data_IF_150741838797
#
_entry.id   IF_150741838797
#
_cell.length_a   1.000
_cell.length_b   1.000
_cell.length_c   1.000
_cell.angle_alpha   90.00
_cell.angle_beta   90.00
_cell.angle_gamma   90.00
#
_symmetry.space_group_name_H-M   'P 1'
#
loop_
_entity.id
_entity.type
_entity.pdbx_description
1 polymer ?
#
# COMPACT_ATOMS: atom_id res chain seq x y z
N UNK A 1 25.33 7.88 14.50
CA UNK A 1 24.75 9.00 14.73
C UNK A 1 24.08 8.35 13.41
N UNK A 2 24.57 7.47 12.50
CA UNK A 2 23.73 6.98 11.44
C UNK A 2 22.04 6.19 12.05
N UNK A 3 22.48 5.67 13.27
CA UNK A 3 20.65 5.22 13.44
C UNK A 3 19.87 6.42 14.05
N UNK A 4 20.50 7.03 14.00
CA UNK A 4 19.47 8.30 14.57
C UNK A 4 19.11 8.82 13.07
N UNK A 5 19.33 8.52 11.94
CA UNK A 5 18.75 9.63 10.62
C UNK A 5 20.12 10.94 10.78
N UNK A 6 20.96 10.91 11.21
CA UNK A 6 21.47 12.67 11.37
C UNK A 6 22.27 12.34 10.19
N UNK A 7 23.26 11.30 9.98
CA UNK A 7 24.38 11.94 8.94
C UNK A 7 24.47 10.09 8.23
N UNK A 8 24.58 10.04 6.88
CA UNK A 8 24.67 8.50 6.10
C UNK A 8 25.69 8.19 5.18
N UNK A 9 26.47 6.93 4.92
CA UNK A 9 28.02 7.08 3.94
C UNK A 9 27.61 7.59 2.83
N UNK A 10 28.32 7.98 2.79
CA UNK A 10 28.18 8.52 0.77
C UNK A 10 29.42 7.94 0.20
N UNK A 11 28.54 7.75 -1.28
CA UNK A 11 29.47 7.21 -2.44
C UNK A 11 30.77 8.38 -2.49
N UNK A 12 32.24 7.29 -1.98
CA UNK A 12 33.45 7.95 -2.41
C UNK A 12 34.16 7.50 -3.83
N UNK A 13 34.55 8.97 -4.19
CA UNK A 13 34.82 8.40 -5.50
C UNK A 13 36.59 8.07 -5.58
N UNK A 14 37.15 8.28 -4.24
CA UNK A 14 38.47 7.76 -4.08
C UNK A 14 38.68 6.36 -3.77
N UNK A 15 39.70 6.25 -4.65
CA UNK A 15 40.24 4.48 -4.47
C UNK A 15 40.71 4.02 -3.22
N UNK A 16 41.36 4.98 -2.69
CA UNK A 16 42.11 5.07 -1.17
C UNK A 16 41.21 4.53 0.35
N UNK A 17 40.02 4.06 0.52
CA UNK A 17 39.37 3.38 1.55
C UNK A 17 38.62 4.61 2.76
N UNK A 18 38.88 5.62 1.92
CA UNK A 18 38.15 7.10 2.89
C UNK A 18 36.55 6.45 2.75
N UNK A 19 35.89 6.79 4.14
CA UNK A 19 34.34 6.47 3.80
C UNK A 19 34.03 8.02 4.41
N UNK A 20 33.63 8.38 3.40
CA UNK A 20 32.62 10.01 3.60
C UNK A 20 31.26 9.54 3.77
N UNK A 21 30.93 11.10 4.26
CA UNK A 21 29.69 11.05 5.21
C UNK A 21 28.70 12.20 4.69
N UNK A 22 27.77 12.09 4.34
CA UNK A 22 26.59 13.28 4.32
C UNK A 22 25.82 13.42 5.24
N UNK A 23 26.30 14.71 5.79
CA UNK A 23 25.20 15.44 7.43
C UNK A 23 24.58 16.44 6.55
N UNK A 24 23.21 16.00 6.21
CA UNK A 24 22.40 16.77 6.00
C UNK A 24 21.90 18.22 6.18
N UNK A 25 21.70 18.33 8.00
CA UNK A 25 21.87 19.40 8.43
C UNK A 25 22.69 20.69 8.36
N UNK A 26 24.62 20.44 7.75
CA UNK A 26 25.67 20.94 7.36
C UNK A 26 25.41 21.78 6.33
N UNK A 27 24.52 21.66 5.45
CA UNK A 27 24.43 21.76 3.87
C UNK A 27 24.21 23.34 3.42
N UNK A 28 24.68 23.55 2.93
CA UNK A 28 24.70 25.49 2.31
C UNK A 28 23.35 25.49 1.94
N UNK A 29 22.53 26.55 1.78
CA UNK A 29 20.88 26.91 1.21
C UNK A 29 21.41 27.78 -0.21
N UNK A 30 20.32 26.72 -0.91
CA UNK A 30 19.69 27.38 -2.39
C UNK A 30 18.70 28.29 -2.86
N UNK A 31 19.43 29.15 -3.56
CA UNK A 31 18.48 30.42 -3.90
C UNK A 31 17.12 30.16 -4.09
N UNK A 32 16.40 30.49 -3.72
CA UNK A 32 14.79 30.06 -3.81
C UNK A 32 14.44 30.76 -4.93
N UNK A 33 14.76 31.00 -5.80
CA UNK A 33 13.70 32.03 -7.17
C UNK A 33 14.10 30.82 -8.32
N UNK A 34 15.53 30.24 -8.32
CA UNK A 34 15.39 28.88 -9.20
C UNK A 34 14.62 27.58 -8.43
N UNK A 35 14.33 27.51 -7.14
CA UNK A 35 13.68 26.47 -6.90
C UNK A 35 12.25 26.58 -7.35
N UNK A 36 11.53 27.87 -6.98
CA UNK A 36 10.56 27.95 -7.52
C UNK A 36 10.09 28.19 -8.67
N UNK A 37 11.13 28.27 -9.71
CA UNK A 37 11.00 27.92 -11.39
C UNK A 37 10.73 26.54 -11.51
N UNK A 38 11.68 26.01 -11.00
CA UNK A 38 11.51 24.69 -11.55
C UNK A 38 10.10 23.79 -10.59
N UNK A 39 9.53 24.05 -9.61
CA UNK A 39 8.27 23.52 -9.04
C UNK A 39 7.34 23.85 -9.96
N UNK A 40 7.02 25.13 -10.41
CA UNK A 40 5.53 25.97 -11.17
C UNK A 40 5.92 24.77 -12.85
N UNK A 41 7.24 24.23 -12.93
CA UNK A 41 6.86 23.61 -14.45
C UNK A 41 6.61 22.01 -14.28
N UNK A 42 6.22 21.53 -13.36
CA UNK A 42 5.88 20.16 -12.91
C UNK A 42 4.05 20.39 -13.49
N UNK A 43 3.80 19.13 -14.34
CA UNK A 43 2.69 18.62 -14.53
C UNK A 43 1.72 18.53 -13.47
N UNK A 44 2.23 17.68 -12.71
CA UNK A 44 1.39 17.71 -11.77
C UNK A 44 1.41 18.11 -10.34
N UNK A 45 0.39 18.70 -9.89
CA UNK A 45 0.27 19.57 -8.70
C UNK A 45 1.17 18.83 -7.36
N UNK A 46 1.76 19.95 -6.64
CA UNK A 46 2.82 19.99 -5.50
C UNK A 46 1.57 18.82 -4.47
N UNK A 47 2.20 18.11 -3.71
CA UNK A 47 1.75 17.62 -2.21
C UNK A 47 2.30 18.19 -1.17
N UNK A 48 1.87 18.59 -0.36
CA UNK A 48 1.73 19.45 1.14
C UNK A 48 1.84 18.41 2.09
N UNK A 49 2.74 18.19 3.34
CA UNK A 49 2.69 17.71 4.93
C UNK A 49 2.78 18.97 5.71
N UNK A 50 1.33 19.44 6.04
CA UNK A 50 1.78 20.37 7.03
C UNK A 50 1.35 20.11 8.14
N UNK A 51 2.13 20.78 9.11
CA UNK A 51 1.94 20.46 10.58
C UNK A 51 1.26 21.24 11.52
N UNK A 52 0.82 20.67 12.35
CA UNK A 52 -0.48 21.70 13.15
C UNK A 52 0.13 23.07 14.36
N UNK A 53 1.30 22.27 14.74
CA UNK A 53 1.98 23.16 15.25
C UNK A 53 2.41 24.45 14.90
N UNK A 54 2.78 24.48 13.30
CA UNK A 54 3.06 25.88 12.79
C UNK A 54 4.22 25.90 12.23
N UNK A 55 4.98 24.94 12.62
CA UNK A 55 6.34 24.93 11.94
C UNK A 55 7.00 23.20 11.84
N UNK A 56 7.85 22.84 11.24
CA UNK A 56 8.60 21.63 10.78
C UNK A 56 9.63 21.90 11.81
N UNK A 57 9.66 20.47 12.44
CA UNK A 57 10.40 20.32 13.55
C UNK A 57 12.06 20.41 13.00
N UNK A 58 12.78 21.10 13.98
CA UNK A 58 14.06 21.51 13.42
C UNK A 58 14.91 20.25 13.36
N UNK A 59 14.89 19.25 12.81
CA UNK A 59 15.35 18.35 12.44
C UNK A 59 14.56 17.42 11.31
N UNK A 60 13.20 17.73 11.23
CA UNK A 60 12.63 16.34 10.90
C UNK A 60 13.05 16.53 9.38
N UNK A 61 13.23 17.20 8.41
CA UNK A 61 13.52 17.38 6.87
C UNK A 61 14.89 16.75 6.85
N UNK A 62 16.32 16.85 7.13
CA UNK A 62 17.25 16.21 7.06
C UNK A 62 17.14 15.19 7.41
N UNK A 63 16.78 14.05 8.09
CA UNK A 63 16.12 13.63 8.43
C UNK A 63 15.93 12.33 7.74
N UNK A 64 14.47 13.15 7.40
CA UNK A 64 13.71 12.51 6.21
C UNK A 64 14.13 12.21 4.76
N UNK A 65 15.28 13.30 4.71
CA UNK A 65 15.86 13.40 3.38
C UNK A 65 16.48 12.29 3.45
N UNK A 66 17.74 11.81 4.50
CA UNK A 66 18.13 11.03 4.83
C UNK A 66 17.79 9.29 4.52
N UNK A 67 16.58 9.19 5.04
CA UNK A 67 15.66 8.08 5.03
C UNK A 67 15.11 8.08 3.36
N UNK A 68 14.91 9.21 2.93
CA UNK A 68 14.03 9.30 1.55
C UNK A 68 15.65 8.26 0.75
N UNK A 69 16.94 9.42 0.71
CA UNK A 69 17.74 8.61 -0.43
C UNK A 69 18.17 7.10 0.32
N UNK A 70 18.11 6.98 1.65
CA UNK A 70 18.89 5.55 1.65
C UNK A 70 17.01 4.48 1.21
N UNK A 71 16.14 4.47 0.99
CA UNK A 71 15.19 4.03 0.28
C UNK A 71 15.56 3.88 -1.07
N UNK A 72 15.54 4.97 -1.58
CA UNK A 72 16.22 4.74 -3.44
C UNK A 72 17.16 4.40 -3.90
N UNK A 73 18.53 4.12 -2.71
CA UNK A 73 19.77 3.85 -2.72
C UNK A 73 19.41 2.17 -2.90
N UNK A 74 18.18 1.67 -2.07
CA UNK A 74 18.13 0.39 -2.05
C UNK A 74 17.45 -0.58 -2.74
N UNK A 75 16.61 0.90 -3.73
CA UNK A 75 16.08 0.49 -4.46
C UNK A 75 16.34 0.47 -6.32
N UNK A 76 17.50 0.96 -6.14
CA UNK A 76 18.34 1.68 -7.43
C UNK A 76 17.57 2.40 -8.27
N UNK A 77 16.63 3.59 -7.62
CA UNK A 77 15.39 4.58 -8.06
C UNK A 77 16.31 5.72 -8.30
N UNK A 78 16.99 6.29 -7.45
CA UNK A 78 17.95 7.26 -7.70
C UNK A 78 19.33 7.02 -8.30
N UNK A 79 19.32 7.90 -9.71
CA UNK A 79 20.71 8.04 -10.25
C UNK A 79 21.65 9.14 -9.42
N UNK A 80 21.17 10.40 -9.46
CA UNK A 80 21.80 11.63 -9.12
C UNK A 80 20.85 11.69 -7.88
N UNK A 81 21.90 12.84 -6.71
CA UNK A 81 20.89 13.82 -6.19
C UNK A 81 21.44 15.09 -5.58
N UNK A 82 20.64 15.70 -5.69
CA UNK A 82 21.53 17.28 -5.18
C UNK A 82 20.51 17.96 -4.38
N UNK A 83 21.62 17.97 -2.98
CA UNK A 83 21.33 18.15 -1.38
C UNK A 83 21.32 19.63 -0.98
N UNK A 84 20.74 20.15 -0.45
CA UNK A 84 20.69 21.96 0.51
C UNK A 84 19.97 21.30 1.60
N UNK A 85 20.03 22.47 2.21
CA UNK A 85 19.74 22.65 4.10
C UNK A 85 18.18 22.21 4.20
N UNK A 86 17.44 22.85 3.01
CA UNK A 86 15.82 22.66 2.91
C UNK A 86 15.47 22.35 1.64
N UNK A 87 16.41 21.63 1.01
CA UNK A 87 15.72 21.14 -0.60
C UNK A 87 16.55 19.72 -0.97
N UNK A 88 16.09 19.03 -1.32
CA UNK A 88 16.24 18.19 -1.91
C UNK A 88 15.96 17.56 -3.11
N UNK A 89 16.72 16.99 -4.34
CA UNK A 89 16.01 17.19 -5.52
C UNK A 89 16.68 15.45 -5.86
N UNK A 90 16.02 14.47 -6.29
CA UNK A 90 16.46 13.07 -6.18
C UNK A 90 15.84 12.88 -7.59
N UNK A 91 17.04 12.43 -8.93
CA UNK A 91 16.60 12.28 -10.54
C UNK A 91 16.59 10.46 -10.23
N UNK A 92 15.67 10.19 -11.05
CA UNK A 92 14.97 9.25 -11.58
C UNK A 92 16.12 7.62 -11.85
N UNK A 93 16.88 7.01 -11.93
CA UNK A 93 17.74 5.63 -12.41
C UNK A 93 16.82 5.64 -14.28
N UNK A 94 15.83 5.55 -14.44
CA UNK A 94 15.08 5.04 -15.53
C UNK A 94 15.40 6.11 -16.83
N UNK A 95 15.38 7.15 -16.04
CA UNK A 95 15.21 8.49 -17.14
C UNK A 95 15.84 10.09 -16.00
N UNK A 96 16.98 10.59 -16.36
CA UNK A 96 17.51 12.14 -15.86
C UNK A 96 16.35 13.21 -15.60
N UNK A 97 15.83 12.86 -16.92
CA UNK A 97 14.30 13.99 -17.04
C UNK A 97 13.22 13.73 -15.91
N UNK A 98 13.15 13.03 -15.13
CA UNK A 98 12.56 12.58 -13.94
C UNK A 98 13.22 12.57 -12.63
N UNK A 99 11.92 13.80 -11.71
CA UNK A 99 13.08 13.68 -10.74
C UNK A 99 11.91 14.23 -9.48
N UNK A 100 12.50 13.65 -8.09
CA UNK A 100 11.19 14.03 -7.04
C UNK A 100 11.91 15.31 -6.46
N UNK A 101 11.38 16.07 -5.43
CA UNK A 101 11.81 16.92 -5.52
C UNK A 101 10.93 17.49 -4.22
N UNK A 102 11.88 17.22 -2.28
CA UNK A 102 11.81 17.55 -1.56
C UNK A 102 11.56 19.01 -0.88
N UNK A 103 10.72 20.15 -0.99
CA UNK A 103 11.17 21.28 -0.25
C UNK A 103 10.60 21.25 1.03
N UNK A 104 11.59 21.83 2.06
CA UNK A 104 11.31 22.43 3.52
C UNK A 104 10.57 23.84 3.90
N UNK A 105 9.79 24.30 4.04
CA UNK A 105 9.16 25.76 4.30
C UNK A 105 9.67 25.90 5.73
N UNK A 106 8.49 26.95 6.20
CA UNK A 106 9.06 26.79 7.56
C UNK A 106 7.59 25.75 8.18
N UNK A 107 6.19 25.85 7.71
CA UNK A 107 5.31 25.42 8.42
C UNK A 107 4.73 24.14 7.52
N UNK A 108 5.41 23.86 6.46
CA UNK A 108 5.10 22.35 5.48
C UNK A 108 6.32 22.20 4.74
N UNK A 109 6.28 20.91 4.78
CA UNK A 109 6.91 20.05 3.36
C UNK A 109 6.53 20.16 2.48
N UNK A 110 6.95 20.46 1.05
CA UNK A 110 6.31 20.35 -0.37
C UNK A 110 6.94 19.03 -1.13
N UNK A 111 6.18 18.13 -1.56
CA UNK A 111 6.51 17.49 -2.36
C UNK A 111 6.38 17.20 -3.83
N UNK A 112 7.25 17.34 -5.02
CA UNK A 112 7.04 17.41 -6.29
C UNK A 112 7.50 16.81 -6.97
N UNK A 113 6.88 15.89 -7.84
CA UNK A 113 7.44 15.13 -8.82
C UNK A 113 7.40 15.53 -10.08
N UNK A 114 8.76 15.92 -10.75
CA UNK A 114 8.45 16.72 -12.02
C UNK A 114 9.46 15.82 -12.87
N UNK A 115 8.63 15.46 -13.87
CA UNK A 115 9.22 15.25 -15.39
C UNK A 115 9.70 16.05 -16.42
N UNK A 116 11.13 16.01 -17.16
CA UNK A 116 11.28 17.03 -17.92
C UNK A 116 11.08 17.61 -18.77
N UNK A 117 10.52 18.50 -18.85
CA UNK A 117 10.03 19.24 -20.04
C UNK A 117 10.43 19.41 -21.47
N UNK A 118 10.74 18.22 -22.13
CA UNK A 118 11.60 18.00 -23.46
C UNK A 118 10.03 18.70 -24.28
N UNK A 119 9.62 19.89 -24.30
CA UNK A 119 9.04 20.35 -25.73
C UNK A 119 10.31 19.98 -26.71
N UNK A 120 10.03 19.01 -27.63
CA UNK A 120 10.74 18.91 -28.70
C UNK A 120 10.82 20.52 -29.76
N UNK A 121 11.94 21.20 -29.84
CA UNK A 121 12.42 22.82 -30.29
C UNK A 121 11.96 21.88 -31.63
N UNK A 122 10.75 22.06 -32.01
CA UNK A 122 10.93 22.00 -33.08
C UNK A 122 9.18 21.94 -33.40
N UNK A 123 8.33 22.07 -33.48
CA UNK A 123 6.89 22.14 -34.03
C UNK A 123 5.93 23.38 -34.83
N UNK A 124 6.81 24.02 -35.68
CA UNK A 124 6.41 24.74 -36.82
C UNK A 124 5.78 23.79 -38.12
N UNK A 125 5.15 23.25 -37.90
CA UNK A 125 3.85 22.96 -38.92
C UNK A 125 2.76 21.85 -37.82
N UNK A 126 1.24 22.23 -39.13
CA UNK A 126 0.39 21.77 -38.21
C UNK A 126 -0.09 20.21 -39.14
N UNK A 127 -0.61 19.41 -38.32
CA UNK A 127 -1.00 17.99 -38.42
C UNK A 127 -0.92 17.01 -40.04
N UNK A 128 -0.50 16.10 -39.16
CA UNK A 128 -1.77 14.61 -39.40
C UNK A 128 -1.25 13.49 -38.90
N UNK A 129 -1.92 12.90 -38.47
CA UNK A 129 -2.07 11.13 -38.20
C UNK A 129 -0.87 10.76 -37.57
N UNK A 130 -2.13 9.85 -35.93
CA UNK A 130 -1.59 8.25 -35.57
C UNK A 130 -1.24 8.30 -34.12
N UNK A 131 -1.46 7.98 -33.55
CA UNK A 131 -1.97 7.10 -31.94
C UNK A 131 -0.25 7.15 -31.56
N UNK A 132 0.04 7.56 -29.91
CA UNK A 132 0.41 7.09 -28.97
C UNK A 132 1.91 7.58 -28.62
N UNK A 133 1.61 8.48 -27.78
CA UNK A 133 2.63 9.20 -26.78
C UNK A 133 2.41 10.33 -25.51
N UNK A 134 0.96 10.55 -25.71
CA UNK A 134 0.84 11.15 -24.42
C UNK A 134 -0.06 10.66 -23.12
N UNK A 135 -0.70 9.20 -23.90
CA UNK A 135 -0.93 8.52 -22.62
C UNK A 135 -0.04 7.69 -21.29
N UNK A 136 1.13 7.51 -22.21
CA UNK A 136 2.59 6.62 -21.05
C UNK A 136 3.16 7.77 -20.37
N UNK A 137 3.06 9.22 -20.40
CA UNK A 137 3.95 10.11 -20.08
C UNK A 137 3.13 10.28 -18.70
N UNK A 138 1.64 10.83 -18.83
CA UNK A 138 0.94 10.79 -17.63
C UNK A 138 0.99 9.36 -16.61
N UNK A 139 1.61 8.27 -17.07
CA UNK A 139 1.33 7.04 -16.24
C UNK A 139 2.60 6.84 -15.44
N UNK A 140 3.84 7.42 -16.31
CA UNK A 140 5.14 7.20 -15.27
C UNK A 140 5.01 7.98 -14.13
N UNK A 141 4.34 9.37 -14.14
CA UNK A 141 4.58 10.19 -13.17
C UNK A 141 3.94 10.11 -12.15
N UNK A 142 2.39 9.68 -12.47
CA UNK A 142 1.36 9.31 -11.48
C UNK A 142 1.31 7.73 -10.98
N UNK A 143 2.35 7.11 -11.67
CA UNK A 143 2.86 5.84 -10.43
C UNK A 143 3.87 6.53 -9.71
N UNK A 144 4.86 7.26 -10.37
CA UNK A 144 5.73 7.89 -9.07
C UNK A 144 5.34 8.89 -7.77
N UNK A 145 4.39 9.06 -8.51
CA UNK A 145 3.68 10.44 -7.20
C UNK A 145 2.86 9.42 -5.93
N UNK A 146 2.04 8.28 -6.66
CA UNK A 146 1.63 6.86 -5.88
C UNK A 146 2.40 6.55 -4.67
N UNK A 147 3.86 6.11 -5.28
CA UNK A 147 5.17 5.20 -4.82
C UNK A 147 5.70 6.40 -3.33
N UNK A 148 6.35 7.74 -4.05
CA UNK A 148 6.71 8.59 -2.98
C UNK A 148 5.67 9.21 -2.06
N UNK A 149 4.62 9.11 -2.49
CA UNK A 149 3.58 9.21 -1.37
C UNK A 149 3.35 8.00 -0.52
N UNK A 150 2.97 6.73 -0.80
CA UNK A 150 2.95 5.75 0.11
C UNK A 150 4.36 5.40 0.80
N UNK A 151 5.39 5.62 0.24
CA UNK A 151 6.79 6.18 1.02
C UNK A 151 6.97 6.92 1.95
N UNK A 152 6.49 8.48 2.03
CA UNK A 152 6.35 9.42 2.85
C UNK A 152 5.54 8.98 3.93
N UNK A 153 4.69 8.43 3.80
CA UNK A 153 4.08 7.80 4.98
C UNK A 153 4.44 6.77 5.84
N UNK A 154 5.27 5.89 5.14
CA UNK A 154 5.90 5.04 5.89
C UNK A 154 6.77 5.56 6.55
N UNK A 155 7.74 6.61 5.81
CA UNK A 155 8.86 6.90 6.52
C UNK A 155 8.39 7.57 7.97
N UNK A 156 7.67 8.76 7.54
CA UNK A 156 6.66 10.00 9.06
C UNK A 156 6.86 8.68 10.00
N UNK A 157 5.60 7.79 9.85
CA UNK A 157 5.37 6.66 10.63
C UNK A 157 6.47 5.81 11.21
N UNK A 158 7.56 5.66 10.47
CA UNK A 158 8.81 5.20 11.31
C UNK A 158 9.16 6.44 12.35
N UNK A 159 9.41 7.22 11.79
CA UNK A 159 10.23 8.54 12.21
C UNK A 159 9.27 8.74 13.67
N UNK A 160 7.63 8.68 13.75
CA UNK A 160 7.24 9.13 14.71
C UNK A 160 7.46 7.41 15.70
N UNK A 161 7.54 6.67 15.11
CA UNK A 161 8.06 5.19 16.09
C UNK A 161 9.38 5.34 16.92
N UNK A 162 10.06 6.49 16.27
CA UNK A 162 11.59 6.22 16.63
C UNK A 162 11.79 7.76 17.65
N UNK A 163 10.74 8.87 17.38
CA UNK A 163 11.36 9.57 17.55
C UNK A 163 9.99 10.16 18.77
N UNK A 164 10.67 10.34 20.10
CA UNK A 164 9.21 10.49 21.23
C UNK A 164 8.46 12.68 20.51
N UNK A 165 9.14 13.19 20.30
CA UNK A 165 8.71 14.51 20.08
C UNK A 165 7.91 14.31 18.77
N UNK A 166 7.95 13.36 17.56
CA UNK A 166 7.21 13.41 16.94
C UNK A 166 5.59 12.67 17.10
N UNK A 167 5.93 12.13 18.00
CA UNK A 167 4.42 11.54 18.30
C UNK A 167 3.55 12.29 19.37
N UNK A 168 3.99 13.06 19.28
CA UNK A 168 2.72 14.21 19.84
C UNK A 168 2.02 15.54 18.89
N UNK A 169 3.17 15.30 17.61
CA UNK A 169 3.02 16.50 16.53
C UNK A 169 1.92 15.73 15.53
N UNK A 170 0.93 16.45 15.21
CA UNK A 170 0.07 16.00 14.41
C UNK A 170 0.39 16.72 12.98
N UNK A 171 -0.07 16.01 11.72
CA UNK A 171 0.26 16.40 10.74
C UNK A 171 -1.00 16.15 9.38
N UNK A 172 -0.76 16.84 8.33
CA UNK A 172 -2.02 16.36 7.87
C UNK A 172 -1.25 16.10 6.24
N UNK A 173 -1.44 15.50 5.41
CA UNK A 173 -1.18 15.44 4.15
C UNK A 173 -2.34 16.55 3.27
N UNK A 174 -1.86 16.84 2.14
CA UNK A 174 -3.08 18.03 1.46
C UNK A 174 -2.58 18.34 0.07
N UNK A 175 -3.30 19.62 -0.13
CA UNK A 175 -3.04 20.06 -1.08
C UNK A 175 -3.12 21.84 -0.61
N UNK A 176 -1.97 22.76 -1.72
CA UNK A 176 -2.55 24.07 -1.76
C UNK A 176 -3.85 24.20 -2.51
N UNK A 177 -4.65 25.11 -2.81
CA UNK A 177 -5.95 25.49 -3.10
C UNK A 177 -5.67 26.35 -4.50
N UNK A 178 -5.36 25.65 -5.53
CA UNK A 178 -5.25 26.40 -6.84
C UNK A 178 -5.93 27.11 -7.65
N UNK A 179 -7.05 27.48 -6.64
CA UNK A 179 -8.11 28.27 -7.12
C UNK A 179 -7.91 29.71 -6.56
N UNK A 180 -7.38 30.12 -5.47
CA UNK A 180 -6.84 31.22 -4.36
C UNK A 180 -5.68 31.50 -4.32
N UNK A 181 -5.32 30.70 -4.58
CA UNK A 181 -3.61 30.77 -4.38
C UNK A 181 -2.87 29.92 -5.60
N UNK A 182 -1.89 30.88 -6.08
CA UNK A 182 -0.83 30.67 -7.06
C UNK A 182 0.55 30.86 -6.67
N UNK A 183 1.01 29.65 -7.13
CA UNK A 183 2.95 29.49 -6.50
C UNK A 183 2.82 29.96 -5.63
N UNK A 184 1.97 29.23 -4.44
CA UNK A 184 2.40 29.45 -2.59
C UNK A 184 1.67 31.03 -2.42
N UNK A 185 1.60 31.50 -2.85
CA UNK A 185 0.98 32.99 -2.85
C UNK A 185 -0.78 33.31 -2.88
N UNK A 186 -1.09 33.34 -1.90
CA UNK A 186 -2.52 34.13 -1.75
C UNK A 186 -2.85 35.13 -2.35
N UNK A 187 -3.87 34.97 -3.78
CA UNK A 187 -4.06 36.18 -4.55
C UNK A 187 -4.75 37.56 -4.17
N UNK A 188 -5.56 37.61 -3.43
CA UNK A 188 -6.07 38.03 -2.13
C UNK A 188 -6.21 37.55 -0.60
N UNK A 189 -5.20 38.28 0.12
CA UNK A 189 -5.20 37.82 1.51
C UNK A 189 -6.12 38.87 2.32
N UNK A 190 -6.93 38.94 2.64
CA UNK A 190 -7.89 39.63 3.92
C UNK A 190 -7.43 40.24 4.83
N UNK A 191 -6.52 38.66 5.82
CA UNK A 191 -6.02 39.56 6.69
C UNK A 191 -5.14 40.04 6.34
N UNK A 192 -3.91 40.49 5.35
CA UNK A 192 -2.95 41.19 5.27
C UNK A 192 -3.07 41.88 4.64
N UNK A 193 -4.60 42.44 3.48
CA UNK A 193 -5.08 43.90 3.01
C UNK A 193 -4.32 43.63 1.67
N UNK A 194 -3.17 42.65 1.26
CA UNK A 194 -2.85 42.74 0.41
C UNK A 194 -2.26 41.62 -0.94
N UNK A 195 -2.61 41.95 -2.01
CA UNK A 195 -2.06 40.84 -3.23
C UNK A 195 -0.83 39.96 -3.29
N UNK A 196 -0.78 38.92 -3.77
CA UNK A 196 0.23 37.56 -3.37
C UNK A 196 0.88 37.54 -2.29
N UNK A 197 0.55 37.54 -0.86
CA UNK A 197 0.71 37.34 0.38
C UNK A 197 1.28 35.91 0.25
N UNK A 198 2.76 36.03 0.56
CA UNK A 198 3.83 34.64 0.52
C UNK A 198 3.61 34.15 2.05
N UNK A 199 2.87 34.47 2.90
CA UNK A 199 2.46 34.12 4.49
C UNK A 199 2.36 32.68 4.21
N UNK A 200 2.73 31.56 4.35
CA UNK A 200 2.38 30.12 4.89
C UNK A 200 1.26 30.08 5.57
N UNK A 201 0.83 30.75 6.45
CA UNK A 201 -0.84 30.53 7.14
C UNK A 201 -1.80 30.95 6.82
N UNK A 202 -1.49 32.05 5.67
CA UNK A 202 -2.72 32.57 4.60
C UNK A 202 -3.03 31.48 3.79
N UNK A 203 -2.39 30.64 3.63
CA UNK A 203 -2.40 29.79 2.43
C UNK A 203 -3.82 28.69 2.78
N UNK A 204 -4.55 28.73 1.77
CA UNK A 204 -5.74 27.74 1.64
C UNK A 204 -5.29 25.86 1.32
N UNK A 205 -4.65 25.63 2.60
CA UNK A 205 -4.81 23.92 2.56
C UNK A 205 -6.07 23.42 2.89
N UNK A 206 -6.00 22.60 1.45
CA UNK A 206 -7.23 21.20 1.62
C UNK A 206 -6.52 20.04 2.23
N UNK A 207 -6.65 19.41 2.79
CA UNK A 207 -6.48 17.94 3.63
C UNK A 207 -7.09 16.93 2.72
N UNK A 208 -6.28 16.42 2.91
CA UNK A 208 -6.44 14.95 2.21
C UNK A 208 -7.68 14.18 2.58
N UNK A 209 -8.54 14.56 3.83
CA UNK A 209 -9.55 13.76 4.32
C UNK A 209 -10.94 14.52 3.38
N UNK A 210 -11.21 15.85 3.17
CA UNK A 210 -11.71 16.54 2.25
C UNK A 210 -11.50 16.08 0.57
N UNK A 211 -10.29 15.61 0.30
CA UNK A 211 -10.14 14.65 -0.99
C UNK A 211 -10.83 13.56 -1.74
N UNK A 212 -10.66 12.81 -0.09
CA UNK A 212 -11.31 11.54 0.07
C UNK A 212 -12.95 11.22 -1.29
N UNK A 213 -13.15 12.35 -1.69
CA UNK A 213 -14.77 12.27 -2.82
C UNK A 213 -13.96 12.54 -4.04
N UNK A 214 -13.34 11.40 -4.30
CA UNK A 214 -12.48 11.78 -5.53
C UNK A 214 -13.56 12.28 -6.73
N UNK A 215 -14.52 12.13 -6.80
CA UNK A 215 -15.73 11.83 -7.88
C UNK A 215 -16.58 13.42 -7.84
N UNK A 216 -16.41 14.10 -7.26
CA UNK A 216 -16.78 15.62 -7.05
C UNK A 216 -15.74 16.59 -6.25
N UNK A 217 -15.70 18.21 -7.20
CA UNK A 217 -15.07 19.34 -6.99
C UNK A 217 -15.44 19.32 -5.70
N UNK A 218 -14.50 20.65 -5.30
CA UNK A 218 -14.32 21.32 -4.09
C UNK A 218 -14.54 22.36 -4.45
N UNK A 219 -15.23 23.21 -3.64
CA UNK A 219 -15.77 24.62 -3.76
C UNK A 219 -14.71 25.69 -3.24
N UNK A 220 -13.72 26.77 -3.61
CA UNK A 220 -13.24 27.45 -2.54
C UNK A 220 -13.89 28.51 -2.49
N UNK A 221 -13.93 28.81 -1.21
CA UNK A 221 -15.16 30.14 -0.73
C UNK A 221 -14.10 31.34 -0.78
N UNK A 222 -12.74 30.93 -0.67
CA UNK A 222 -12.19 31.98 -0.37
C UNK A 222 -11.36 33.10 -1.53
N UNK A 223 -11.98 32.68 -2.94
CA UNK A 223 -11.62 33.84 -3.80
C UNK A 223 -13.12 34.37 -4.16
N UNK A 224 -13.19 36.10 -3.65
CA UNK A 224 -14.03 36.81 -4.48
C UNK A 224 -14.31 36.98 -5.84
N UNK A 225 -13.09 36.80 -6.49
CA UNK A 225 -13.04 36.90 -8.01
C UNK A 225 -12.65 36.15 -9.23
N UNK A 226 -12.51 34.59 -8.49
CA UNK A 226 -12.43 33.62 -9.45
C UNK A 226 -14.03 33.06 -10.04
N UNK A 227 -13.60 33.28 -11.20
CA UNK A 227 -14.17 32.87 -12.30
C UNK A 227 -15.30 31.61 -12.23
N UNK A 228 -14.36 30.37 -11.93
CA UNK A 228 -14.70 28.89 -11.08
C UNK A 228 -13.94 28.56 -10.07
N UNK A 229 -14.81 28.41 -8.65
CA UNK A 229 -14.08 28.41 -7.87
C UNK A 229 -14.23 26.84 -7.43
N UNK A 230 -14.17 26.17 -8.55
CA UNK A 230 -14.16 24.28 -8.45
C UNK A 230 -12.65 24.14 -8.79
N UNK A 231 -12.52 23.49 -7.32
CA UNK A 231 -10.93 22.61 -7.42
C UNK A 231 -11.59 21.14 -7.86
N UNK A 232 -10.78 20.84 -9.12
CA UNK A 232 -11.10 19.65 -9.40
C UNK A 232 -10.09 18.67 -8.90
N UNK A 233 -10.62 17.45 -8.25
CA UNK A 233 -9.69 15.95 -7.39
C UNK A 233 -8.98 15.48 -8.49
N UNK A 234 -9.37 15.25 -9.92
CA UNK A 234 -8.83 14.43 -11.13
C UNK A 234 -7.39 14.74 -11.11
N UNK A 235 -6.62 15.89 -11.01
CA UNK A 235 -5.67 16.01 -10.87
C UNK A 235 -4.59 15.71 -10.31
N UNK A 236 -5.01 15.20 -8.95
CA UNK A 236 -4.53 14.76 -7.84
C UNK A 236 -4.40 13.14 -7.16
N UNK A 237 -5.22 12.70 -8.01
CA UNK A 237 -5.24 11.28 -7.83
C UNK A 237 -4.28 10.97 -7.92
N UNK A 238 -3.23 11.36 -9.13
CA UNK A 238 -2.03 10.56 -9.01
C UNK A 238 -1.06 10.75 -7.75
N UNK A 239 -1.31 11.57 -6.40
CA UNK A 239 -1.08 11.02 -5.55
C UNK A 239 -1.76 9.88 -4.49
N UNK A 240 -3.02 9.87 -4.62
CA UNK A 240 -3.60 9.10 -3.61
C UNK A 240 -4.24 7.69 -4.36
N UNK A 241 -4.27 8.03 -5.54
CA UNK A 241 -4.36 5.97 -6.57
C UNK A 241 -4.24 5.59 -5.98
N UNK A 242 -4.38 3.89 -5.46
CA UNK A 242 -4.57 2.48 -5.36
C UNK A 242 -4.22 2.11 -6.97
N UNK A 243 -3.18 1.11 -6.74
CA UNK A 243 -3.50 0.60 -8.01
C UNK A 243 -4.75 -0.99 -7.53
N UNK A 244 -5.62 0.05 -8.85
CA UNK A 244 -7.20 -1.07 -8.31
C UNK A 244 -8.16 -0.93 -7.54
N UNK A 245 -9.00 -0.14 -7.23
CA UNK A 245 -10.41 -0.38 -6.95
C UNK A 245 -11.64 0.41 -7.68
N UNK A 246 -12.24 -1.10 -7.96
CA UNK A 246 -13.44 -0.26 -8.19
C UNK A 246 -14.58 -0.39 -7.09
N UNK A 247 -15.02 0.17 -6.62
CA UNK A 247 -16.10 0.98 -5.33
C UNK A 247 -16.98 -0.70 -4.68
N UNK A 248 -16.91 -0.32 -3.49
CA UNK A 248 -17.71 0.29 -2.74
C UNK A 248 -17.51 0.88 -1.26
N UNK A 249 -18.29 1.68 -0.77
CA UNK A 249 -18.25 2.18 0.24
C UNK A 249 -18.86 1.49 1.60
N UNK A 250 -17.78 1.07 3.07
CA UNK A 250 -18.11 1.95 4.43
C UNK A 250 -17.31 2.18 4.95
N UNK A 251 -17.33 3.05 6.15
CA UNK A 251 -16.27 3.62 7.02
C UNK A 251 -16.16 2.73 8.37
N UNK A 252 -15.13 2.52 8.68
CA UNK A 252 -14.02 3.50 9.95
C UNK A 252 -12.69 3.46 10.69
N UNK A 253 -12.08 4.52 10.91
CA UNK A 253 -10.84 4.80 10.89
C UNK A 253 -10.73 4.31 12.57
N UNK A 254 -9.78 3.55 11.98
CA UNK A 254 -8.43 3.70 12.59
C UNK A 254 -8.00 3.49 14.55
N UNK A 255 -7.36 3.00 14.91
CA UNK A 255 -6.61 2.74 16.00
C UNK A 255 -5.60 1.22 15.67
N UNK A 256 -4.24 1.87 15.26
CA UNK A 256 -3.43 0.65 15.33
C UNK A 256 -2.24 1.51 15.52
N UNK A 257 -1.82 0.60 17.11
CA UNK A 257 -0.35 1.02 17.81
C UNK A 257 0.91 0.06 17.51
N UNK A 258 2.05 0.27 17.18
CA UNK A 258 3.07 -0.58 17.12
C UNK A 258 4.59 -0.51 17.80
N UNK A 259 4.64 -1.48 18.95
CA UNK A 259 5.64 -1.54 19.86
C UNK A 259 7.06 -2.01 19.15
N UNK A 260 8.01 -1.23 18.90
CA UNK A 260 9.56 -1.61 19.04
C UNK A 260 9.88 -2.79 18.36
N UNK A 261 11.50 -2.62 17.61
CA UNK A 261 12.36 -3.59 17.35
C UNK A 261 13.98 -2.80 17.15
N UNK A 262 14.64 -3.80 17.69
CA UNK A 262 16.32 -2.92 17.55
C UNK A 262 17.29 -3.90 16.64
N UNK A 263 18.44 -3.75 16.41
CA UNK A 263 18.88 -2.97 15.18
C UNK A 263 19.36 -4.45 14.26
N UNK A 264 19.60 -4.16 12.76
CA UNK A 264 20.38 -4.32 11.40
C UNK A 264 21.79 -4.42 11.12
N UNK A 265 22.39 -5.36 10.82
CA UNK A 265 23.67 -5.59 10.14
C UNK A 265 23.74 -6.35 8.78
N UNK A 266 24.47 -6.45 7.61
CA UNK A 266 24.51 -6.13 6.37
C UNK A 266 25.63 -7.18 5.47
N UNK A 267 24.30 -7.87 4.94
CA UNK A 267 25.38 -8.07 3.38
C UNK A 267 24.66 -8.31 2.33
N UNK A 268 25.07 -7.96 1.20
CA UNK A 268 24.91 -8.21 -0.39
C UNK A 268 24.46 -9.38 -0.97
N UNK A 269 23.42 -9.05 -1.82
CA UNK A 269 23.61 -9.43 -3.20
C UNK A 269 22.40 -9.23 -4.11
N UNK A 270 22.74 -8.63 -5.56
CA UNK A 270 22.25 -7.81 -6.64
C UNK A 270 20.97 -7.82 -7.16
N UNK A 271 20.27 -7.03 -7.71
CA UNK A 271 18.80 -7.26 -8.12
C UNK A 271 18.66 -6.20 -8.87
N UNK A 272 19.06 -5.98 -10.51
CA UNK A 272 18.48 -5.06 -11.27
C UNK A 272 17.75 -5.80 -12.58
N UNK A 273 18.51 -6.94 -12.80
CA UNK A 273 18.09 -7.48 -14.42
C UNK A 273 17.32 -8.35 -14.41
N UNK A 274 16.46 -8.83 -13.23
CA UNK A 274 15.30 -9.55 -12.98
C UNK A 274 13.52 -9.09 -12.83
N UNK A 275 13.52 -7.97 -13.23
CA UNK A 275 12.33 -6.99 -12.61
C UNK A 275 11.57 -6.94 -13.83
N UNK A 276 12.40 -6.35 -15.16
CA UNK A 276 11.63 -6.06 -16.38
C UNK A 276 11.36 -7.43 -17.33
N UNK A 277 12.37 -8.37 -17.45
CA UNK A 277 11.71 -9.67 -17.66
C UNK A 277 10.96 -10.47 -17.78
N UNK A 278 10.95 -10.47 -15.82
CA UNK A 278 9.68 -11.60 -15.42
C UNK A 278 8.56 -10.96 -15.90
N UNK A 279 8.01 -9.62 -15.35
CA UNK A 279 6.50 -9.25 -15.67
C UNK A 279 6.40 -9.53 -17.35
N UNK A 280 7.52 -9.54 -18.05
CA UNK A 280 6.98 -10.21 -19.27
C UNK A 280 6.20 -11.30 -19.51
N UNK A 281 7.12 -12.25 -18.74
CA UNK A 281 7.20 -14.06 -18.59
C UNK A 281 5.84 -13.94 -17.86
N UNK A 282 5.31 -13.75 -16.75
CA UNK A 282 4.39 -13.78 -15.68
C UNK A 282 3.10 -13.32 -16.65
N UNK A 283 3.40 -12.16 -17.66
CA UNK A 283 2.12 -11.84 -18.17
C UNK A 283 1.66 -12.67 -19.34
N UNK A 284 2.63 -13.45 -19.78
CA UNK A 284 2.05 -14.48 -20.88
C UNK A 284 1.68 -15.68 -20.03
N UNK A 285 2.52 -15.99 -19.41
CA UNK A 285 1.92 -17.63 -18.27
C UNK A 285 1.04 -17.26 -17.51
N UNK A 286 0.24 -15.97 -16.91
CA UNK A 286 -1.16 -15.49 -16.45
C UNK A 286 -1.84 -15.81 -17.41
N UNK A 287 -1.82 -14.94 -18.70
CA UNK A 287 -2.88 -15.43 -19.80
C UNK A 287 -2.77 -16.56 -20.24
N UNK A 288 -1.87 -17.56 -20.47
CA UNK A 288 -2.11 -18.60 -20.68
C UNK A 288 -2.75 -19.99 -19.50
N UNK A 289 -2.27 -19.65 -18.02
CA UNK A 289 -3.18 -20.47 -17.16
C UNK A 289 -4.47 -19.65 -16.55
N UNK A 290 -4.97 -18.44 -17.08
CA UNK A 290 -6.23 -17.82 -16.66
C UNK A 290 -7.11 -18.41 -18.03
N UNK A 291 -6.84 -19.45 -19.10
CA UNK A 291 -7.54 -19.62 -20.34
C UNK A 291 -7.82 -21.04 -20.16
N UNK A 292 -6.99 -21.29 -18.87
CA UNK A 292 -7.55 -22.69 -18.87
C UNK A 292 -8.40 -23.66 -17.55
N UNK A 293 -8.24 -22.47 -16.69
CA UNK A 293 -9.32 -22.49 -15.40
C UNK A 293 -10.57 -21.54 -15.93
N UNK A 294 -11.24 -21.34 -16.83
CA UNK A 294 -12.26 -20.76 -17.25
C UNK A 294 -13.87 -21.16 -17.97
N UNK A 295 -13.29 -22.53 -17.80
CA UNK A 295 -14.27 -24.04 -17.71
C UNK A 295 -14.76 -24.07 -16.59
N UNK A 296 -15.32 -23.18 -15.86
CA UNK A 296 -16.62 -23.14 -14.51
C UNK A 296 -17.78 -24.35 -15.19
N UNK A 297 -17.24 -25.30 -15.42
CA UNK A 297 -19.13 -26.00 -15.45
C UNK A 297 -19.52 -26.00 -13.98
N UNK A 298 -20.60 -25.17 -14.09
CA UNK A 298 -21.34 -24.66 -13.12
C UNK A 298 -21.42 -26.23 -12.17
N UNK A 299 -20.78 -26.46 -10.70
CA UNK A 299 -21.51 -27.38 -10.34
C UNK A 299 -22.85 -26.95 -9.18
N UNK A 300 -23.97 -27.50 -10.04
CA UNK A 300 -25.17 -27.32 -9.59
C UNK A 300 -25.59 -28.19 -8.62
N UNK A 301 -25.44 -27.82 -7.25
CA UNK A 301 -26.14 -28.48 -6.05
C UNK A 301 -27.55 -28.88 -6.62
N UNK A 302 -28.27 -30.29 -6.44
CA UNK A 302 -29.51 -30.61 -6.61
C UNK A 302 -29.72 -30.54 -5.01
N UNK A 303 -31.01 -30.20 -4.91
CA UNK A 303 -32.17 -30.55 -3.90
C UNK A 303 -31.81 -29.83 -2.74
N UNK A 304 -30.78 -29.74 -1.92
CA UNK A 304 -30.40 -29.34 -0.65
C UNK A 304 -30.90 -28.09 -0.24
N UNK A 305 -30.81 -26.99 -1.09
CA UNK A 305 -30.80 -25.58 -0.96
C UNK A 305 -32.14 -24.93 -0.24
N UNK A 306 -32.97 -25.77 -0.78
CA UNK A 306 -34.26 -26.11 0.11
C UNK A 306 -34.51 -26.01 1.27
N UNK A 307 -33.77 -27.15 1.99
CA UNK A 307 -33.82 -27.43 3.32
C UNK A 307 -32.60 -26.37 4.36
N UNK A 308 -32.30 -25.98 3.44
CA UNK A 308 -30.87 -25.05 4.24
C UNK A 308 -31.75 -23.86 4.33
N UNK A 309 -32.76 -23.36 3.27
CA UNK A 309 -33.52 -22.25 3.88
C UNK A 309 -34.56 -22.58 5.03
N UNK A 310 -34.92 -23.72 5.48
CA UNK A 310 -35.81 -24.00 6.07
C UNK A 310 -35.54 -24.00 7.86
N UNK A 311 -35.75 -22.73 8.76
CA UNK A 311 -34.86 -23.05 10.11
C UNK A 311 -35.42 -24.10 10.82
N UNK A 312 -36.48 -24.69 10.59
CA UNK A 312 -36.75 -26.17 11.84
C UNK A 312 -36.06 -27.45 11.00
N UNK A 313 -35.28 -27.79 10.16
CA UNK A 313 -34.89 -28.68 10.02
C UNK A 313 -33.81 -28.77 11.13
N UNK A 314 -33.02 -30.16 11.33
CA UNK A 314 -32.13 -30.50 12.52
C UNK A 314 -31.06 -31.45 11.33
N UNK A 315 -30.30 -30.62 11.64
CA UNK A 315 -28.25 -30.46 11.30
C UNK A 315 -28.35 -32.13 10.64
N UNK A 316 -28.46 -33.36 11.96
CA UNK A 316 -28.21 -34.54 11.02
C UNK A 316 -28.90 -34.81 10.12
N UNK A 317 -29.90 -34.33 9.67
CA UNK A 317 -31.28 -34.84 8.58
C UNK A 317 -30.86 -33.87 7.62
N UNK A 318 -30.39 -32.76 7.20
CA UNK A 318 -30.24 -32.01 6.50
C UNK A 318 -28.59 -32.51 5.52
N UNK A 319 -27.66 -32.84 6.77
CA UNK A 319 -26.26 -33.97 6.08
C UNK A 319 -27.14 -35.48 5.95
N UNK A 320 -28.15 -36.25 6.63
CA UNK A 320 -28.35 -37.16 5.37
C UNK A 320 -29.11 -37.11 4.10
N UNK A 321 -29.49 -36.13 4.12
CA UNK A 321 -30.18 -35.77 2.45
C UNK A 321 -28.71 -35.03 1.77
N UNK A 322 -27.77 -34.83 2.16
CA UNK A 322 -26.68 -34.18 1.58
C UNK A 322 -26.08 -35.75 0.65
N UNK A 323 -26.22 -36.60 1.70
CA UNK A 323 -25.03 -37.85 1.32
C UNK A 323 -26.15 -38.69 0.58
N UNK A 324 -27.70 -38.87 0.93
CA UNK A 324 -28.36 -38.89 -0.14
C UNK A 324 -28.19 -38.25 -1.91
N UNK A 325 -28.19 -37.31 -2.26
CA UNK A 325 -28.25 -36.43 -3.52
C UNK A 325 -26.27 -36.46 -3.83
N UNK A 326 -25.60 -36.85 -3.18
CA UNK A 326 -24.12 -36.80 -3.34
C UNK A 326 -23.66 -38.21 -3.68
N UNK A 327 -24.68 -38.93 -3.21
CA UNK A 327 -23.86 -40.45 -3.05
C UNK A 327 -22.80 -40.75 -2.47
N UNK A 328 -22.78 -40.15 -1.00
CA UNK A 328 -21.95 -40.22 -0.69
C UNK A 328 -21.88 -41.37 0.57
N UNK A 329 -20.98 -42.15 0.79
CA UNK A 329 -20.97 -42.96 1.85
C UNK A 329 -20.42 -42.24 3.50
N UNK A 330 -19.96 -43.17 4.28
CA UNK A 330 -19.50 -42.43 5.27
C UNK A 330 -17.66 -42.84 5.58
N UNK A 331 -17.65 -43.60 4.50
CA UNK A 331 -16.06 -43.77 4.06
C UNK A 331 -15.48 -42.37 3.34
N UNK A 332 -16.50 -41.93 2.28
CA UNK A 332 -15.93 -40.96 1.84
C UNK A 332 -16.30 -39.29 2.24
N UNK A 333 -16.63 -39.56 3.35
CA UNK A 333 -16.71 -38.29 4.18
C UNK A 333 -15.45 -38.42 5.29
N UNK A 334 -14.78 -39.57 5.87
CA UNK A 334 -13.83 -39.63 6.53
C UNK A 334 -12.47 -39.47 5.60
N UNK A 335 -12.75 -39.56 4.39
CA UNK A 335 -11.29 -39.58 3.17
C UNK A 335 -12.02 -39.41 2.16
N UNK A 336 -12.57 -37.99 2.43
CA UNK A 336 -12.95 -37.28 0.81
C UNK A 336 -11.92 -37.28 -0.24
N UNK A 337 -12.15 -37.85 -1.68
CA UNK A 337 -11.74 -37.24 -2.60
C UNK A 337 -12.18 -35.81 -3.20
N UNK A 338 -10.82 -34.85 -3.81
CA UNK A 338 -10.77 -33.64 -4.45
C UNK A 338 -12.06 -33.15 -4.43
N UNK A 339 -12.78 -34.39 -5.50
CA UNK A 339 -13.93 -33.54 -5.95
C UNK A 339 -15.66 -33.31 -4.70
N UNK A 340 -15.31 -34.49 -4.18
CA UNK A 340 -16.42 -34.49 -2.32
C UNK A 340 -15.69 -33.57 -1.66
N UNK A 341 -14.11 -33.31 -1.68
CA UNK A 341 -13.88 -31.75 -0.90
C UNK A 341 -14.46 -30.83 -1.16
N UNK A 342 -14.13 -30.59 -2.81
CA UNK A 342 -14.80 -29.36 -3.31
C UNK A 342 -16.78 -28.90 -3.24
N UNK A 343 -17.57 -30.64 -3.39
CA UNK A 343 -18.98 -30.29 -3.20
C UNK A 343 -18.89 -30.23 -1.47
N UNK A 344 -18.37 -30.70 -0.79
CA UNK A 344 -18.57 -30.25 0.80
C UNK A 344 -17.77 -28.55 0.96
N UNK A 345 -17.30 -28.14 0.42
CA UNK A 345 -17.15 -26.63 0.83
C UNK A 345 -18.39 -25.99 -0.02
N UNK A 346 -18.23 -26.37 -1.17
CA UNK A 346 -19.96 -25.51 -1.69
C UNK A 346 -20.43 -25.74 -0.99
N UNK A 347 -20.99 -26.52 -0.33
CA UNK A 347 -22.67 -26.45 0.47
C UNK A 347 -21.85 -25.78 2.20
N UNK A 348 -21.04 -26.30 2.74
CA UNK A 348 -20.58 -25.55 3.71
C UNK A 348 -20.58 -23.44 3.47
N UNK A 349 -20.52 -23.15 2.37
CA UNK A 349 -20.28 -21.99 1.56
C UNK A 349 -21.94 -21.47 1.70
N UNK A 350 -22.72 -22.60 1.18
CA UNK A 350 -24.83 -22.30 0.64
C UNK A 350 -24.51 -22.35 2.31
N UNK A 351 -24.69 -22.87 3.26
CA UNK A 351 -24.99 -22.92 4.73
C UNK A 351 -24.57 -21.90 5.39
N UNK A 352 -23.43 -21.34 4.99
CA UNK A 352 -23.31 -19.82 5.51
C UNK A 352 -23.93 -18.50 5.20
N UNK A 353 -24.25 -18.71 3.94
CA UNK A 353 -24.96 -17.77 3.53
C UNK A 353 -26.32 -17.42 3.71
N UNK A 354 -26.86 -19.26 4.14
CA UNK A 354 -28.06 -19.58 4.43
C UNK A 354 -28.57 -19.05 6.36
N UNK A 355 -27.04 -19.10 6.50
CA UNK A 355 -27.17 -18.28 8.60
C UNK A 355 -27.55 -19.62 8.86
N UNK A 356 -26.81 -20.94 8.42
CA UNK A 356 -26.98 -22.27 9.12
C UNK A 356 -25.61 -22.72 9.90
N UNK A 357 -24.77 -22.09 10.88
CA UNK A 357 -23.38 -22.40 10.79
C UNK A 357 -23.73 -23.52 11.86
N UNK A 358 -24.59 -24.05 12.43
CA UNK A 358 -25.17 -24.92 13.07
C UNK A 358 -24.75 -26.09 12.03
N UNK A 359 -25.01 -26.40 11.50
CA UNK A 359 -25.04 -27.69 10.05
C UNK A 359 -23.49 -27.26 9.51
N UNK A 360 -22.56 -26.29 9.31
CA UNK A 360 -21.45 -26.41 9.02
C UNK A 360 -20.34 -26.82 10.16
N UNK A 361 -20.47 -26.29 11.45
CA UNK A 361 -19.82 -27.19 12.93
C UNK A 361 -20.87 -28.75 12.59
N UNK A 362 -21.48 -29.24 12.31
CA UNK A 362 -21.83 -30.71 12.32
C UNK A 362 -21.30 -31.20 11.34
N UNK A 363 -20.89 -30.57 10.29
CA UNK A 363 -20.29 -31.38 8.86
C UNK A 363 -18.95 -31.04 9.53
N UNK A 364 -18.18 -29.87 10.29
CA UNK A 364 -16.75 -30.12 10.46
C UNK A 364 -16.68 -31.32 11.57
N UNK A 365 -17.40 -32.24 12.77
CA UNK A 365 -17.52 -33.05 13.18
C UNK A 365 -17.33 -34.54 12.80
N UNK A 366 -17.79 -34.67 11.00
CA UNK A 366 -17.82 -35.87 10.51
C UNK A 366 -16.76 -35.70 9.30
N UNK A 367 -16.23 -34.53 8.63
CA UNK A 367 -15.25 -34.62 7.76
C UNK A 367 -13.86 -33.82 8.45
N UNK A 368 -12.66 -34.61 7.93
CA UNK A 368 -11.41 -34.48 8.05
C UNK A 368 -11.48 -32.40 8.42
N UNK A 369 -10.51 -32.40 8.83
CA UNK A 369 -10.26 -30.70 9.09
C UNK A 369 -9.58 -30.57 7.78
N UNK A 370 -10.02 -29.28 7.27
CA UNK A 370 -9.60 -28.39 5.93
C UNK A 370 -10.45 -28.84 4.72
N UNK A 371 -11.30 -28.89 5.04
CA UNK A 371 -12.22 -29.86 3.96
C UNK A 371 -13.74 -28.79 4.18
N UNK A 372 -14.31 -28.38 5.02
CA UNK A 372 -15.25 -27.47 4.71
C UNK A 372 -15.43 -25.80 4.65
N UNK A 373 -13.88 -25.76 4.29
CA UNK A 373 -13.43 -24.27 4.32
C UNK A 373 -13.49 -23.06 5.58
N UNK A 374 -13.63 -22.36 5.87
CA UNK A 374 -13.44 -21.30 6.76
C UNK A 374 -14.90 -20.96 7.19
N UNK A 375 -15.08 -20.79 9.00
CA UNK A 375 -16.26 -20.17 9.36
C UNK A 375 -16.01 -18.91 9.38
N UNK A 376 -15.41 -17.88 9.07
CA UNK A 376 -15.48 -16.52 8.70
C UNK A 376 -15.28 -16.41 6.99
N UNK A 377 -16.16 -15.14 6.70
CA UNK A 377 -16.52 -14.91 5.26
C UNK A 377 -15.19 -14.84 4.35
N UNK A 378 -15.74 -16.00 3.10
CA UNK A 378 -14.21 -16.06 2.33
C UNK A 378 -13.27 -15.13 1.91
N UNK A 379 -14.56 -13.74 1.89
CA UNK A 379 -14.00 -12.51 1.15
C UNK A 379 -13.19 -11.78 2.04
N UNK A 380 -13.37 -12.22 3.09
CA UNK A 380 -12.62 -11.31 4.37
C UNK A 380 -11.43 -10.87 4.34
N UNK A 381 -10.62 -9.47 4.12
CA UNK A 381 -9.57 -9.61 4.77
C UNK A 381 -8.80 -10.42 5.63
N UNK A 382 -7.42 -10.47 5.51
CA UNK A 382 -6.57 -11.11 6.78
C UNK A 382 -6.32 -10.11 7.84
N UNK A 383 -6.22 -8.44 7.58
CA UNK A 383 -6.46 -7.43 8.52
C UNK A 383 -7.40 -7.36 9.13
N UNK A 384 -9.06 -7.92 8.87
CA UNK A 384 -9.99 -7.92 9.35
C UNK A 384 -10.69 -9.16 10.22
N UNK A 385 -9.43 -9.93 10.47
CA UNK A 385 -9.95 -10.85 11.05
C UNK A 385 -10.07 -10.76 12.44
N UNK A 386 -11.13 -10.78 13.26
CA UNK A 386 -11.07 -10.73 14.84
C UNK A 386 -10.20 -11.17 15.37
N UNK A 387 -9.88 -10.33 15.91
CA UNK A 387 -8.02 -10.10 17.31
C UNK A 387 -7.65 -11.55 17.75
N UNK A 388 -8.79 -12.17 18.45
CA UNK A 388 -8.73 -13.13 19.35
C UNK A 388 -8.46 -14.34 17.83
N UNK A 389 -9.27 -14.72 17.21
CA UNK A 389 -8.77 -15.54 16.07
C UNK A 389 -7.54 -15.44 15.29
N UNK A 390 -7.00 -14.77 15.38
CA UNK A 390 -6.09 -14.11 14.43
C UNK A 390 -5.22 -14.64 15.48
N UNK A 391 -4.86 -14.02 16.75
CA UNK A 391 -3.97 -13.96 17.85
C UNK A 391 -3.98 -16.16 17.97
N UNK A 392 -5.08 -16.52 18.63
CA UNK A 392 -5.14 -18.07 18.37
C UNK A 392 -3.98 -18.89 17.52
N UNK A 393 -4.56 -18.71 15.81
CA UNK A 393 -3.99 -19.15 15.23
C UNK A 393 -2.39 -18.93 15.20
N UNK A 394 -1.93 -17.50 15.20
CA UNK A 394 -0.46 -17.08 14.81
C UNK A 394 0.27 -17.67 16.10
N UNK A 395 -0.48 -17.64 17.33
CA UNK A 395 0.33 -18.11 18.38
C UNK A 395 0.50 -20.18 18.17
N UNK A 396 -0.63 -20.44 17.70
CA UNK A 396 -0.43 -21.49 17.17
C UNK A 396 0.85 -22.29 16.74
N UNK A 397 0.74 -21.27 15.13
CA UNK A 397 1.84 -21.51 14.38
C UNK A 397 2.92 -20.82 14.77
N UNK A 398 3.07 -19.98 15.66
CA UNK A 398 4.32 -20.06 16.11
C UNK A 398 5.37 -21.08 17.14
N UNK A 399 4.34 -21.50 17.82
CA UNK A 399 4.51 -22.42 18.68
C UNK A 399 5.04 -23.84 17.66
N UNK A 400 4.28 -24.34 16.44
CA UNK A 400 4.74 -25.32 16.59
C UNK A 400 6.34 -25.44 15.58
N UNK A 401 7.47 -25.98 15.55
CA UNK A 401 8.33 -26.13 15.05
C UNK A 401 8.71 -25.63 13.22
N UNK A 402 8.78 -24.35 13.55
CA UNK A 402 9.14 -23.49 12.43
C UNK A 402 7.85 -23.78 11.32
N UNK A 403 6.73 -24.22 11.50
CA UNK A 403 5.96 -24.03 10.36
C UNK A 403 5.19 -22.63 10.04
N UNK A 404 5.28 -21.77 11.00
CA UNK A 404 5.09 -20.45 9.99
C UNK A 404 5.67 -19.64 9.16
N UNK A 405 7.07 -20.66 9.12
CA UNK A 405 8.19 -19.98 7.86
C UNK A 405 7.71 -20.63 6.90
N UNK A 406 7.18 -21.88 7.18
CA UNK A 406 6.41 -22.73 5.47
C UNK A 406 5.54 -21.92 4.96
N UNK A 407 4.54 -21.82 5.72
CA UNK A 407 3.52 -20.65 5.21
C UNK A 407 3.87 -19.14 4.98
N UNK A 408 4.74 -18.35 5.51
CA UNK A 408 5.31 -17.27 5.04
C UNK A 408 6.37 -17.48 4.12
N UNK A 409 6.67 -18.63 3.28
CA UNK A 409 7.43 -18.79 2.28
C UNK A 409 6.03 -19.05 1.16
N UNK A 410 4.96 -20.08 1.07
CA UNK A 410 3.86 -19.77 0.17
C UNK A 410 3.65 -18.65 0.11
N UNK A 411 2.88 -17.84 1.06
CA UNK A 411 2.82 -16.49 1.00
C UNK A 411 3.56 -15.29 0.27
N UNK A 412 5.11 -15.96 -0.37
CA UNK A 412 5.21 -14.88 -1.03
C UNK A 412 6.38 -14.20 -0.40
N UNK A 413 6.85 -14.63 0.85
CA UNK A 413 7.84 -14.15 2.01
C UNK A 413 8.93 -14.50 1.84
N UNK A 414 10.72 -13.87 1.10
CA UNK A 414 12.19 -14.44 1.13
C UNK A 414 12.11 -15.15 2.03
N UNK A 415 12.72 -15.66 2.14
CA UNK A 415 14.08 -16.09 3.21
C UNK A 415 14.67 -15.28 4.14
N UNK A 416 15.15 -13.99 3.60
CA UNK A 416 16.12 -13.08 4.18
C UNK A 416 14.99 -12.50 5.19
N UNK A 417 13.64 -12.15 4.32
CA UNK A 417 12.23 -11.82 4.78
C UNK A 417 11.72 -12.51 6.51
N UNK A 418 11.22 -14.06 5.87
CA UNK A 418 10.98 -14.93 7.17
C UNK A 418 12.14 -14.51 8.18
N UNK A 419 13.43 -14.84 8.16
CA UNK A 419 14.62 -14.65 8.70
C UNK A 419 14.69 -13.58 9.89
N UNK A 420 14.47 -12.43 8.78
CA UNK A 420 13.83 -11.29 9.73
C UNK A 420 13.33 -10.95 10.76
N UNK A 421 11.95 -11.61 10.41
CA UNK A 421 10.67 -11.67 10.90
C UNK A 421 11.05 -12.51 12.40
N UNK A 422 11.01 -13.98 12.09
CA UNK A 422 11.66 -14.59 13.18
C UNK A 422 12.55 -14.29 14.89
N UNK A 423 13.47 -13.20 13.84
CA UNK A 423 14.79 -12.75 15.01
C UNK A 423 14.13 -12.00 16.14
N UNK A 424 12.96 -11.13 15.50
CA UNK A 424 12.73 -9.71 15.76
C UNK A 424 10.87 -10.02 16.55
N UNK A 425 10.49 -10.55 15.81
CA UNK A 425 8.85 -10.52 16.51
C UNK A 425 8.54 -11.49 17.49
N UNK A 426 8.30 -11.31 18.79
CA UNK A 426 7.98 -12.67 19.39
C UNK A 426 6.48 -13.08 18.99
N UNK A 427 5.94 -12.95 18.12
CA UNK A 427 5.32 -13.79 17.25
C UNK A 427 5.62 -13.45 15.44
N UNK A 428 6.32 -13.76 15.06
CA UNK A 428 6.44 -13.55 13.51
C UNK A 428 5.67 -14.02 12.93
N UNK A 429 4.69 -15.13 12.79
CA UNK A 429 3.34 -15.10 12.21
C UNK A 429 2.17 -14.21 12.01
N UNK A 430 2.27 -13.41 12.95
CA UNK A 430 1.25 -12.24 12.91
C UNK A 430 1.85 -11.11 11.94
N UNK A 431 3.51 -11.03 12.32
CA UNK A 431 3.70 -9.68 11.68
C UNK A 431 4.09 -10.14 10.02
N UNK A 432 4.36 -11.61 9.56
CA UNK A 432 4.34 -12.19 8.40
C UNK A 432 3.21 -11.76 7.82
N UNK A 433 1.58 -12.26 8.36
CA UNK A 433 0.39 -12.41 7.95
C UNK A 433 0.16 -10.66 7.94
N UNK A 434 0.67 -10.06 8.60
CA UNK A 434 0.29 -8.64 8.40
C UNK A 434 0.94 -7.22 7.38
N UNK A 435 2.36 -8.35 7.19
CA UNK A 435 3.02 -7.92 5.77
C UNK A 435 2.74 -8.12 4.71
N UNK A 436 2.21 -9.36 4.43
CA UNK A 436 1.60 -9.68 3.42
C UNK A 436 0.47 -9.11 3.24
N UNK A 437 -0.29 -8.88 4.11
CA UNK A 437 -1.88 -8.22 3.73
C UNK A 437 -1.64 -6.77 3.13
N UNK A 438 -0.63 -6.11 3.53
CA UNK A 438 -0.34 -5.08 3.54
C UNK A 438 -0.34 -4.84 1.66
N UNK A 439 0.69 -6.18 0.95
CA UNK A 439 1.08 -6.05 -0.15
C UNK A 439 0.39 -6.93 -1.60
N UNK A 440 -1.21 -7.34 -0.55
CA UNK A 440 -1.41 -8.44 -2.03
C UNK A 440 -3.00 -8.68 -1.86
N UNK A 441 -3.80 -7.52 -0.96
CA UNK A 441 -5.14 -7.82 -0.79
C UNK A 441 -5.87 -9.33 -0.30
N UNK A 442 -5.12 -9.97 0.46
CA UNK A 442 -5.49 -11.00 0.74
C UNK A 442 -6.25 -11.21 1.49
N UNK A 443 -7.50 -12.31 1.13
CA UNK A 443 -8.54 -13.18 1.72
C UNK A 443 -8.42 -14.15 2.69
N UNK A 444 -9.45 -14.50 4.03
CA UNK A 444 -9.39 -15.59 4.46
C UNK A 444 -9.24 -16.82 3.67
N UNK A 445 -10.14 -17.55 2.27
CA UNK A 445 -10.36 -18.30 1.44
C UNK A 445 -8.71 -18.41 0.98
N UNK A 446 -7.73 -17.80 0.49
CA UNK A 446 -6.40 -17.55 0.31
C UNK A 446 -5.60 -18.18 1.55
N UNK A 447 -5.89 -17.87 2.09
CA UNK A 447 -4.55 -18.08 3.59
C UNK A 447 -5.25 -19.94 4.16
N UNK A 448 -6.53 -19.87 4.14
CA UNK A 448 -7.27 -21.25 4.48
C UNK A 448 -6.45 -22.02 3.52
N UNK A 449 -6.56 -22.02 2.24
CA UNK A 449 -6.07 -23.16 0.87
C UNK A 449 -4.71 -23.06 1.32
N UNK A 450 -4.31 -21.66 1.64
CA UNK A 450 -2.28 -21.72 2.10
C UNK A 450 -1.72 -22.71 3.06
N UNK A 451 -2.91 -22.73 3.89
CA UNK A 451 -3.02 -23.41 5.60
C UNK A 451 -2.76 -24.81 5.73
N UNK A 452 -4.12 -25.01 4.73
CA UNK A 452 -4.43 -26.54 4.03
C UNK A 452 -3.09 -27.73 3.46
N UNK A 453 -2.87 -26.49 2.68
CA UNK A 453 -1.80 -27.01 1.38
C UNK A 453 -0.19 -27.37 1.95
N UNK A 454 -0.01 -26.71 3.24
CA UNK A 454 0.90 -26.59 4.37
C UNK A 454 1.14 -27.45 4.99
N UNK A 455 -0.13 -28.61 4.77
CA UNK A 455 -0.34 -29.75 6.21
C UNK A 455 -0.83 -29.49 7.58
N UNK A 456 -1.47 -28.30 7.27
CA UNK A 456 -2.18 -27.83 8.47
C UNK A 456 -4.02 -27.50 8.72
N UNK A 457 -4.35 -28.62 8.02
CA UNK A 457 -5.76 -28.40 8.12
C UNK A 457 -6.81 -27.94 9.12
N UNK A 458 -6.16 -28.11 10.45
CA UNK A 458 -6.64 -28.72 11.97
C UNK A 458 -6.64 -26.80 12.53
N UNK A 459 -5.45 -25.65 11.65
CA UNK A 459 -5.19 -24.53 12.37
C UNK A 459 -6.15 -23.66 11.04
N UNK A 460 -5.84 -24.10 9.86
CA UNK A 460 -6.85 -23.65 8.76
C UNK A 460 -8.96 -23.48 8.98
N UNK A 461 -8.83 -24.68 10.00
CA UNK A 461 -9.84 -24.80 10.77
C UNK A 461 -10.85 -23.93 12.21
N UNK A 462 -9.44 -22.86 12.66
CA UNK A 462 -9.39 -21.93 13.42
C UNK A 462 -10.38 -20.71 12.61
N UNK A 463 -10.48 -19.88 11.23
CA UNK A 463 -10.57 -19.60 10.17
C UNK A 463 -11.96 -19.53 10.32
#
# INVERSE_FOLDING_TARGET
MERFSLLCAWPSSNDLGSKEYLVPSTLRWYPPVEITKLITSASLPSLFVKFESGQVPSNLFPRLVVQFLQWGRNESLWSTVKLYKNFARFYTADDENYSVVLLCHSSLIEVVVHGGNVRSLNDDMPADVGNSSVDQRDSFEVFCASEVFRQLVLLLGCLRREFCWLKRMEYQFGIICPVCCHKRLVDYCDTHHKEGCGQEECLHFIPKSELRNLNQHITCTRSAVAVNNKVYTKKFTAWFASPREETTADANDGKLSCSRRGPLSPGKLDICNILVEKMRELATDLTVKLVQESEDKSVTLPGVVESLVSPSCDPKEILLQLKENLHLDQTDLEKPTPETTRMIRCFAATAKDTKRIDVVKHLREITPAGTTGPLLPGELEICEIPAETLRELTIDLTIRDLQWKVVAGRLGLRAKEIAFLDMRYNNPCKAALASVAHYHGMNVDYLYDVLTECGMPALADIL
#
